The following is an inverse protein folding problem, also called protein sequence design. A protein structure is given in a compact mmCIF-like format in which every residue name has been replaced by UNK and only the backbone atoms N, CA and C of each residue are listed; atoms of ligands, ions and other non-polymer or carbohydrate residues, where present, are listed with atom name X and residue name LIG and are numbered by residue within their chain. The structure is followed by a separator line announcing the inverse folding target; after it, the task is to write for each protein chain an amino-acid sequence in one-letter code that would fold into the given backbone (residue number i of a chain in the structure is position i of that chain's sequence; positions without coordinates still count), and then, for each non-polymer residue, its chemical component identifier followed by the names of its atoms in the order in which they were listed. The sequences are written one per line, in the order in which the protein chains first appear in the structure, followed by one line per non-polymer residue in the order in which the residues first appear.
data_IF_063340262681
#
_entry.id   IF_063340262681
#
_cell.length_a   1.000
_cell.length_b   1.000
_cell.length_c   1.000
_cell.angle_alpha   90.00
_cell.angle_beta   90.00
_cell.angle_gamma   90.00
#
_symmetry.space_group_name_H-M   'P 1'
#
loop_
_entity.id
_entity.type
_entity.pdbx_description
1 polymer ?
#
# COMPACT_ATOMS: atom_id res chain seq x y z
N UNK A 1 2.39 12.23 -16.35
CA UNK A 1 2.84 11.30 -15.19
C UNK A 1 2.90 9.73 -15.82
N UNK A 2 4.70 9.91 -14.97
CA UNK A 2 5.54 8.60 -15.35
C UNK A 2 5.02 7.46 -15.27
N UNK A 3 4.23 6.39 -15.39
CA UNK A 3 3.36 5.30 -14.24
C UNK A 3 4.51 4.50 -14.03
N UNK A 4 5.55 4.60 -14.77
CA UNK A 4 6.38 2.93 -13.94
C UNK A 4 6.94 3.58 -12.80
N UNK A 5 7.38 4.90 -12.78
CA UNK A 5 7.82 5.88 -11.33
C UNK A 5 6.73 5.68 -10.10
N UNK A 6 5.53 5.77 -10.67
CA UNK A 6 4.65 5.27 -9.55
C UNK A 6 4.62 4.19 -9.10
N UNK A 7 4.18 3.36 -10.14
CA UNK A 7 4.77 1.35 -9.51
C UNK A 7 5.65 1.32 -8.63
N UNK A 8 6.81 1.52 -9.42
CA UNK A 8 8.25 1.67 -8.05
C UNK A 8 7.98 2.65 -7.33
N UNK A 9 7.63 3.52 -6.65
CA UNK A 9 7.31 3.92 -5.39
C UNK A 9 6.27 2.95 -4.85
N UNK A 10 5.22 2.55 -5.42
CA UNK A 10 4.11 2.12 -4.75
C UNK A 10 4.73 0.53 -4.19
N UNK A 11 5.52 -0.13 -5.02
CA UNK A 11 6.35 -1.25 -4.86
C UNK A 11 7.54 -1.20 -3.32
N UNK A 12 8.08 -0.11 -3.45
CA UNK A 12 8.89 0.17 -2.63
C UNK A 12 7.88 0.54 -1.20
N UNK A 13 6.96 1.24 -1.07
CA UNK A 13 6.25 1.87 0.18
C UNK A 13 6.12 0.38 0.62
N UNK A 14 5.04 -0.61 -0.66
CA UNK A 14 4.48 -1.79 0.52
C UNK A 14 5.58 -2.77 1.02
N UNK A 15 6.85 -2.99 0.56
CA UNK A 15 8.00 -3.32 0.85
C UNK A 15 8.35 -3.38 2.55
N UNK A 16 8.72 -2.24 2.35
CA UNK A 16 8.88 -1.03 3.33
C UNK A 16 7.31 -1.30 4.63
N UNK A 17 6.65 -1.25 4.16
CA UNK A 17 5.17 -1.64 5.30
C UNK A 17 5.13 -2.41 5.89
N UNK A 18 5.19 -4.14 4.95
CA UNK A 18 5.20 -5.13 5.32
C UNK A 18 6.31 -5.46 6.92
N UNK A 19 7.47 -4.95 6.70
CA UNK A 19 8.64 -5.40 7.42
C UNK A 19 8.52 -4.61 8.69
N UNK A 20 7.49 -3.83 8.48
CA UNK A 20 7.30 -2.82 10.05
C UNK A 20 5.60 -3.69 9.93
N UNK A 21 4.78 -4.65 9.70
CA UNK A 21 4.21 -5.26 9.88
C UNK A 21 3.70 -5.96 11.74
N UNK A 22 5.13 -6.52 12.04
CA UNK A 22 5.27 -6.52 13.02
C UNK A 22 4.83 -5.61 14.78
N UNK A 23 4.90 -4.12 13.71
CA UNK A 23 4.69 -3.00 14.30
C UNK A 23 3.47 -2.75 14.85
N UNK A 24 2.54 -3.67 14.18
CA UNK A 24 0.90 -3.07 13.70
C UNK A 24 0.84 -2.10 12.57
N UNK A 25 1.91 -2.36 11.66
CA UNK A 25 1.47 -1.59 10.41
C UNK A 25 0.95 -2.64 9.08
N UNK A 26 -0.50 -2.73 9.32
CA UNK A 26 -1.61 -3.28 8.70
C UNK A 26 -2.04 -2.58 7.47
N UNK A 27 -2.64 -3.35 6.18
CA UNK A 27 -2.73 -2.91 5.00
C UNK A 27 -4.14 -2.26 5.33
N UNK A 28 -5.12 -2.62 5.69
CA UNK A 28 -6.34 -1.88 6.09
C UNK A 28 -6.31 -0.48 6.34
N UNK A 29 -4.69 -0.02 7.23
CA UNK A 29 -5.13 1.00 7.20
C UNK A 29 -4.79 2.48 5.85
N UNK A 30 -4.87 1.98 5.00
CA UNK A 30 -5.06 2.17 3.68
C UNK A 30 -6.47 2.66 2.94
N UNK A 31 -7.73 1.69 3.73
CA UNK A 31 -8.23 2.92 3.44
C UNK A 31 -8.75 3.68 4.28
N UNK A 32 -8.90 3.97 5.20
CA UNK A 32 -8.41 4.98 6.35
C UNK A 32 -7.81 6.62 5.20
N UNK A 33 -6.71 6.15 4.61
CA UNK A 33 -6.05 7.17 3.89
C UNK A 33 -6.87 7.37 3.25
N UNK A 34 -7.12 6.48 1.84
CA UNK A 34 -8.64 6.56 0.86
C UNK A 34 -9.52 7.56 1.64
N UNK A 35 -10.10 7.13 1.91
CA UNK A 35 -11.15 7.98 3.35
C UNK A 35 -10.71 9.39 3.30
N UNK A 36 -9.97 9.73 3.92
CA UNK A 36 -9.44 10.60 4.57
C UNK A 36 -9.05 12.07 2.95
N UNK A 37 -7.86 11.11 2.09
CA UNK A 37 -7.57 11.87 0.90
C UNK A 37 -8.93 12.30 0.29
N UNK A 38 -9.59 11.34 -0.13
CA UNK A 38 -11.35 11.73 -0.67
C UNK A 38 -12.09 12.78 -0.23
N UNK A 39 -11.89 12.64 1.15
CA UNK A 39 -13.06 13.25 2.04
C UNK A 39 -12.12 14.97 1.61
N UNK A 40 -11.32 15.01 1.89
CA UNK A 40 -10.58 16.36 1.65
C UNK A 40 -10.68 17.15 0.31
N UNK A 41 -9.84 16.00 -1.02
CA UNK A 41 -10.57 16.84 -2.33
C UNK A 41 -11.94 17.10 -2.25
N UNK A 42 -12.90 16.38 -1.90
CA UNK A 42 -14.07 16.87 -1.52
C UNK A 42 -14.86 18.54 -1.24
N UNK A 43 -13.73 18.76 -0.30
CA UNK A 43 -13.31 19.74 0.10
C UNK A 43 -12.86 20.63 -0.80
N UNK A 44 -12.32 20.93 -1.38
CA UNK A 44 -11.62 21.80 -2.34
C UNK A 44 -12.69 22.74 -3.57
N UNK A 45 -12.09 23.98 -3.22
CA UNK A 45 -13.06 25.17 -3.75
C UNK A 45 -13.55 24.58 -5.63
N UNK A 46 -14.78 24.55 -6.16
CA UNK A 46 -14.73 24.11 -7.74
C UNK A 46 -15.25 25.28 -7.90
N UNK A 47 -14.73 25.32 -9.42
CA UNK A 47 -15.50 26.02 -10.56
C UNK A 47 -17.68 25.87 -10.88
N UNK A 48 -17.83 24.64 -10.52
CA UNK A 48 -18.75 23.93 -10.92
C UNK A 48 -18.87 22.35 -10.55
N UNK A 49 -19.90 21.84 -10.27
CA UNK A 49 -20.30 20.58 -9.62
C UNK A 49 -19.66 19.51 -10.49
N UNK A 50 -19.59 19.35 -12.03
CA UNK A 50 -19.04 18.81 -12.69
C UNK A 50 -17.88 18.38 -12.77
N UNK A 51 -17.01 19.89 -12.62
CA UNK A 51 -15.48 19.67 -12.54
C UNK A 51 -15.04 18.79 -10.92
N UNK A 52 -15.72 19.38 -9.70
CA UNK A 52 -15.28 18.31 -8.74
C UNK A 52 -16.22 16.69 -9.17
N UNK A 53 -17.39 16.26 -9.28
CA UNK A 53 -17.11 15.11 -9.94
C UNK A 53 -16.48 14.65 -10.77
N UNK A 54 -15.78 15.11 -11.80
CA UNK A 54 -14.85 14.47 -12.52
C UNK A 54 -13.34 14.18 -11.92
N UNK A 55 -12.93 15.55 -11.07
CA UNK A 55 -11.95 15.41 -10.29
C UNK A 55 -11.54 14.18 -8.89
N UNK A 56 -13.02 14.10 -8.24
CA UNK A 56 -13.59 12.68 -7.30
C UNK A 56 -12.81 11.65 -7.91
N UNK A 57 -13.51 11.62 -9.68
CA UNK A 57 -13.30 10.26 -10.18
C UNK A 57 -12.27 9.78 -10.35
N UNK A 58 -11.49 11.08 -10.87
CA UNK A 58 -10.16 10.77 -11.20
C UNK A 58 -8.93 10.32 -9.90
N UNK A 59 -9.73 10.95 -9.09
CA UNK A 59 -8.53 10.47 -7.79
C UNK A 59 -9.14 9.26 -7.11
N UNK A 60 -10.31 8.77 -7.22
CA UNK A 60 -10.74 7.27 -6.93
C UNK A 60 -9.97 6.58 -7.53
N UNK A 61 -9.76 6.28 -8.99
CA UNK A 61 -9.63 6.10 -10.20
C UNK A 61 -7.52 5.59 -9.98
N UNK A 62 -7.17 7.21 -9.20
CA UNK A 62 -5.64 6.72 -9.19
C UNK A 62 -5.17 6.41 -7.96
N UNK A 63 -6.14 6.86 -6.81
CA UNK A 63 -5.54 5.92 -5.63
C UNK A 63 -6.00 4.80 -5.38
N UNK A 64 -6.90 3.97 -6.27
CA UNK A 64 -6.83 2.40 -6.21
C UNK A 64 -6.16 2.34 -7.11
N UNK A 65 -5.33 2.75 -8.38
CA UNK A 65 -3.96 2.15 -8.73
C UNK A 65 -2.88 2.07 -7.56
N UNK A 66 -2.81 2.99 -6.54
CA UNK A 66 -1.77 3.05 -5.58
C UNK A 66 -1.95 2.16 -4.84
N UNK A 67 -3.04 1.72 -4.18
CA UNK A 67 -3.44 1.16 -3.19
C UNK A 67 -3.56 -0.59 -3.68
N UNK A 68 -3.90 -0.81 -4.81
CA UNK A 68 -3.47 -2.27 -5.03
C UNK A 68 -1.97 -2.19 -5.83
N UNK A 69 -1.45 -1.52 -5.94
CA UNK A 69 -0.12 -1.88 -5.87
C UNK A 69 0.71 -1.74 -5.31
N UNK A 70 0.63 -1.05 -4.09
CA UNK A 70 0.97 -1.39 -2.89
C UNK A 70 1.25 -2.71 -2.42
N UNK A 71 -0.53 -2.87 -2.33
CA UNK A 71 -0.88 -4.52 -1.36
C UNK A 71 -0.45 -5.58 -2.10
N UNK A 72 -0.15 -5.29 -3.35
CA UNK A 72 0.08 -6.88 -3.85
C UNK A 72 1.93 -6.63 -3.54
N UNK A 73 2.84 -5.59 -3.49
CA UNK A 73 3.80 -5.47 -2.95
C UNK A 73 3.80 -6.20 -1.39
N UNK A 74 3.31 -5.66 -0.71
CA UNK A 74 2.75 -5.88 1.00
C UNK A 74 2.86 -7.55 0.85
N UNK A 75 1.79 -7.50 0.32
CA UNK A 75 1.62 -9.29 0.61
C UNK A 75 2.55 -9.75 -0.14
N UNK A 76 3.45 -9.81 -1.40
CA UNK A 76 4.72 -10.48 -1.47
C UNK A 76 5.75 -10.58 -0.40
N UNK A 77 5.85 -9.87 -0.18
CA UNK A 77 6.95 -8.80 0.86
C UNK A 77 6.86 -9.67 2.57
N UNK A 78 4.78 -9.64 2.85
CA UNK A 78 4.93 -10.74 4.24
C UNK A 78 5.25 -12.08 4.10
N UNK A 79 4.92 -12.71 2.85
CA UNK A 79 5.28 -13.97 2.38
C UNK A 79 7.11 -14.30 2.20
N UNK A 80 7.58 -13.39 1.56
CA UNK A 80 9.23 -13.65 1.77
C UNK A 80 9.27 -13.63 3.36
N UNK A 81 9.05 -13.04 4.25
CA UNK A 81 9.65 -12.98 5.72
C UNK A 81 9.14 -13.81 5.98
N UNK A 82 7.85 -14.05 6.36
CA UNK A 82 7.59 -15.74 6.71
C UNK A 82 8.27 -17.04 6.25
N UNK A 83 8.48 -17.30 4.83
CA UNK A 83 9.44 -17.77 4.07
C UNK A 83 11.03 -17.98 5.08
N UNK A 84 11.54 -16.75 4.63
CA UNK A 84 13.41 -16.57 5.73
C UNK A 84 12.62 -16.94 7.43
N UNK A 85 11.87 -16.50 7.88
CA UNK A 85 11.57 -16.79 9.41
C UNK A 85 11.61 -18.24 9.29
N UNK A 86 10.98 -18.92 9.11
CA UNK A 86 10.93 -20.54 8.77
C UNK A 86 12.30 -21.09 8.63
N UNK A 87 12.91 -20.89 7.46
CA UNK A 87 14.35 -21.24 7.08
C UNK A 87 15.38 -21.04 8.27
N UNK A 88 15.14 -19.71 8.60
CA UNK A 88 16.17 -20.11 10.21
C UNK A 88 15.80 -20.56 11.16
N UNK A 89 14.34 -21.21 11.50
CA UNK A 89 13.80 -21.80 12.97
C UNK A 89 14.47 -23.54 12.19
N UNK A 90 14.24 -24.24 11.25
CA UNK A 90 15.14 -25.34 10.59
C UNK A 90 16.08 -25.46 10.82
N UNK A 91 17.15 -23.89 10.58
CA UNK A 91 18.30 -24.37 10.78
C UNK A 91 18.92 -24.30 12.33
N UNK A 92 18.14 -23.35 12.85
CA UNK A 92 18.58 -23.15 14.54
C UNK A 92 18.23 -24.83 15.03
N UNK A 93 17.34 -25.39 14.70
CA UNK A 93 16.70 -26.87 15.08
C UNK A 93 17.60 -27.68 14.77
N UNK A 94 18.54 -27.88 13.70
CA UNK A 94 19.29 -28.46 12.92
C UNK A 94 20.24 -28.26 13.94
N UNK A 95 21.12 -27.04 14.49
CA UNK A 95 22.37 -26.82 15.75
C UNK A 95 22.20 -27.50 16.50
N UNK A 96 21.30 -28.20 17.25
CA UNK A 96 21.08 -28.57 18.52
C UNK A 96 20.57 -29.93 18.83
N UNK A 97 20.64 -30.50 17.85
CA UNK A 97 20.21 -32.04 17.63
C UNK A 97 21.88 -32.38 17.22
#
# INVERSE_FOLDING_TARGET
MDQQKILIACYNLGRTHAEYSRYGMKPHFLDIFQQQLLGQIACIEYENSKEMEETIIAFIHFNNLIIESFLDSYSQRTTEIREQEKIVEVRLLEEIL
#
